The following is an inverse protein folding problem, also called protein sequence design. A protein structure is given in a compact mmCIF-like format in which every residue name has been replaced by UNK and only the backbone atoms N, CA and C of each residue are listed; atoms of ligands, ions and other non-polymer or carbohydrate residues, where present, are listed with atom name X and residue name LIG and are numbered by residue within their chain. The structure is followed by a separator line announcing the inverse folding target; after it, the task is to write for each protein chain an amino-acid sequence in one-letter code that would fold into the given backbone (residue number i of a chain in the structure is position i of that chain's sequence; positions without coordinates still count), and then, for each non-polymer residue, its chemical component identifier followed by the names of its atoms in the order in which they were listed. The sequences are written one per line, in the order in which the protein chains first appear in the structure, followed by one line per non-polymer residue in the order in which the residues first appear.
data_IF_790105065494
#
_entry.id   IF_790105065494
#
_cell.length_a   1.000
_cell.length_b   1.000
_cell.length_c   1.000
_cell.angle_alpha   90.00
_cell.angle_beta   90.00
_cell.angle_gamma   90.00
#
_symmetry.space_group_name_H-M   'P 1'
#
loop_
_entity.id
_entity.type
_entity.pdbx_description
1 polymer ?
#
# COMPACT_ATOMS: atom_id res chain seq x y z
N UNK A 1 0.79 -0.97 21.76
CA UNK A 1 2.60 -1.33 21.03
C UNK A 1 2.39 -1.21 19.61
N UNK A 2 2.84 -0.41 19.17
CA UNK A 2 2.59 0.64 17.58
C UNK A 2 2.91 -0.53 16.55
N UNK A 3 2.28 -1.51 15.99
CA UNK A 3 2.14 -2.13 14.47
C UNK A 3 2.51 -0.52 13.69
N UNK A 4 1.95 0.28 14.10
CA UNK A 4 2.04 1.79 13.08
C UNK A 4 3.21 2.14 12.42
N UNK A 5 4.65 1.85 12.85
CA UNK A 5 5.97 1.57 12.34
C UNK A 5 6.25 0.91 10.86
N UNK A 6 5.46 -0.12 10.78
CA UNK A 6 6.10 -1.13 9.18
C UNK A 6 4.78 0.19 8.38
N UNK A 7 3.90 0.09 8.48
CA UNK A 7 3.18 1.16 7.41
C UNK A 7 3.47 2.34 7.20
N UNK A 8 4.26 3.27 8.28
CA UNK A 8 4.32 4.57 8.46
C UNK A 8 5.38 4.88 7.90
N UNK A 9 6.39 4.72 6.95
CA UNK A 9 7.06 4.83 6.11
C UNK A 9 6.89 5.46 5.06
N UNK A 10 5.63 6.03 5.07
CA UNK A 10 4.80 6.94 3.97
C UNK A 10 4.78 8.35 4.51
N UNK A 11 5.09 9.28 5.79
CA UNK A 11 4.94 10.21 5.95
C UNK A 11 5.63 10.69 6.55
N UNK A 12 6.72 11.63 6.31
CA UNK A 12 7.50 13.24 6.07
C UNK A 12 7.87 13.65 4.98
N UNK A 13 7.10 14.49 4.69
CA UNK A 13 7.19 15.61 4.04
C UNK A 13 5.86 16.33 3.87
N UNK A 14 6.08 17.23 5.07
CA UNK A 14 5.38 18.26 4.95
C UNK A 14 6.49 19.82 4.87
N UNK A 15 6.46 20.18 3.62
CA UNK A 15 7.22 21.30 3.21
C UNK A 15 6.54 22.49 2.46
N UNK A 16 6.36 23.18 3.72
CA UNK A 16 5.44 24.31 2.82
C UNK A 16 6.99 25.12 2.49
N UNK A 17 6.42 25.34 1.03
CA UNK A 17 7.40 26.37 0.78
C UNK A 17 6.03 27.00 -0.06
N UNK A 18 5.73 28.67 0.20
CA UNK A 18 5.22 29.34 -0.52
C UNK A 18 6.20 30.19 -1.80
N UNK A 19 5.75 30.12 -3.14
CA UNK A 19 6.39 30.74 -3.86
C UNK A 19 5.28 31.61 -4.24
N UNK A 20 5.55 32.85 -4.46
CA UNK A 20 5.03 33.82 -4.54
C UNK A 20 5.15 34.33 -6.03
N UNK A 21 3.94 35.32 -6.74
CA UNK A 21 3.92 35.52 -8.19
C UNK A 21 4.65 35.65 -8.70
N UNK A 22 4.13 35.60 -10.01
CA UNK A 22 4.75 37.00 -10.94
C UNK A 22 4.48 36.38 -12.59
N UNK A 23 3.84 36.92 -12.95
CA UNK A 23 3.74 37.40 -14.48
C UNK A 23 2.95 36.55 -15.69
N UNK A 24 2.12 37.18 -16.43
CA UNK A 24 1.49 37.08 -17.21
C UNK A 24 2.33 36.65 -18.45
N UNK A 25 2.19 35.48 -19.54
CA UNK A 25 2.78 35.72 -20.98
C UNK A 25 1.77 34.61 -21.82
N UNK A 26 1.41 35.79 -22.67
CA UNK A 26 0.18 35.64 -23.41
C UNK A 26 0.99 34.64 -24.48
N UNK A 27 1.08 33.41 -24.84
CA UNK A 27 1.88 33.11 -26.03
C UNK A 27 0.45 31.99 -26.85
N UNK A 28 0.01 32.39 -28.15
CA UNK A 28 -0.87 32.16 -29.04
C UNK A 28 -1.14 30.24 -28.63
N UNK A 29 -2.78 29.90 -28.95
CA UNK A 29 -3.25 29.00 -29.24
C UNK A 29 -2.66 28.20 -30.42
N UNK A 30 -2.02 27.48 -30.05
CA UNK A 30 -2.00 26.14 -31.83
C UNK A 30 -2.57 24.87 -31.24
N UNK A 31 -4.08 25.02 -31.71
CA UNK A 31 -4.88 23.60 -31.63
C UNK A 31 -4.23 22.87 -32.04
N UNK A 32 -3.95 22.10 -30.59
CA UNK A 32 -3.54 20.43 -30.96
C UNK A 32 -4.88 19.25 -30.92
N UNK A 33 -5.21 19.13 -31.97
CA UNK A 33 -6.29 17.74 -32.26
C UNK A 33 -6.44 16.57 -30.77
N UNK A 34 -7.64 16.31 -30.77
CA UNK A 34 -7.77 15.66 -29.35
C UNK A 34 -6.90 14.37 -29.62
N UNK A 35 -5.66 14.27 -29.24
CA UNK A 35 -5.46 12.74 -28.79
C UNK A 35 -5.96 11.71 -28.19
N UNK A 36 -7.06 10.69 -28.84
CA UNK A 36 -7.62 10.08 -28.53
C UNK A 36 -6.93 9.09 -27.83
N UNK A 37 -6.76 8.82 -26.66
CA UNK A 37 -6.35 7.85 -25.92
C UNK A 37 -6.87 6.91 -25.44
N UNK A 38 -6.75 5.83 -26.49
CA UNK A 38 -7.73 4.68 -26.29
C UNK A 38 -7.47 4.30 -24.74
N UNK A 39 -8.36 4.15 -23.63
CA UNK A 39 -8.28 3.71 -22.81
C UNK A 39 -8.28 2.31 -22.76
N UNK A 40 -7.14 1.28 -22.77
CA UNK A 40 -6.75 -0.12 -22.59
C UNK A 40 -7.40 -0.11 -21.52
N UNK A 41 -8.33 -1.40 -21.38
CA UNK A 41 -9.08 -2.00 -20.47
C UNK A 41 -8.49 -2.93 -19.52
N UNK A 42 -7.32 -3.32 -20.08
CA UNK A 42 -6.09 -4.08 -19.96
C UNK A 42 -5.94 -4.08 -18.39
N UNK A 43 -5.92 -5.19 -17.41
CA UNK A 43 -5.20 -5.17 -15.85
C UNK A 43 -4.10 -4.77 -16.33
N UNK A 44 -3.19 -4.19 -15.86
CA UNK A 44 -1.95 -4.00 -15.50
C UNK A 44 -1.00 -4.84 -14.02
N UNK A 45 -0.71 -5.62 -13.92
CA UNK A 45 0.92 -6.22 -12.57
C UNK A 45 1.63 -5.30 -12.95
N UNK A 46 1.82 -4.82 -11.57
CA UNK A 46 3.14 -4.32 -11.08
C UNK A 46 3.59 -4.89 -10.37
N UNK A 47 4.95 -5.07 -10.23
CA UNK A 47 5.79 -5.87 -8.80
C UNK A 47 6.60 -4.85 -8.33
N UNK A 48 6.47 -4.44 -6.84
CA UNK A 48 7.27 -3.89 -6.70
C UNK A 48 8.00 -4.32 -5.18
N UNK A 49 9.61 -4.63 -5.30
CA UNK A 49 10.70 -5.14 -4.42
C UNK A 49 11.19 -3.81 -3.89
N UNK A 50 11.95 -4.22 -2.75
CA UNK A 50 12.88 -3.35 -1.90
C UNK A 50 13.79 -4.31 -1.60
N UNK A 51 14.88 -3.81 -0.96
CA UNK A 51 15.89 -4.30 -0.68
C UNK A 51 16.31 -5.68 0.90
N UNK A 52 14.80 -4.94 1.40
CA UNK A 52 14.50 -5.69 2.70
C UNK A 52 13.15 -6.84 2.94
N UNK A 53 13.63 -7.74 1.37
CA UNK A 53 12.86 -8.51 0.72
C UNK A 53 10.94 -8.19 1.08
N UNK A 54 10.97 -6.80 1.22
CA UNK A 54 9.34 -6.64 1.10
C UNK A 54 9.10 -6.82 -0.39
N UNK A 55 7.74 -7.35 -0.68
CA UNK A 55 6.98 -7.01 -2.55
C UNK A 55 5.64 -6.46 -1.80
N UNK A 56 5.70 -5.89 -2.55
CA UNK A 56 4.14 -5.44 -3.02
C UNK A 56 3.79 -5.64 -4.83
N UNK A 57 2.65 -6.06 -4.96
CA UNK A 57 1.82 -6.21 -5.97
C UNK A 57 1.12 -5.32 -6.19
N UNK A 58 0.84 -4.55 -7.22
CA UNK A 58 -0.30 -3.76 -7.77
C UNK A 58 -0.83 -4.31 -8.92
N UNK A 59 -2.90 -4.93 -9.08
CA UNK A 59 -3.43 -4.78 -10.20
C UNK A 59 -4.02 -3.80 -10.30
N UNK A 60 -3.92 -3.05 -11.61
CA UNK A 60 -4.69 -1.80 -11.66
C UNK A 60 -5.51 -1.63 -14.01
N UNK A 61 -5.94 -0.90 -13.56
CA UNK A 61 -6.93 -0.39 -14.48
C UNK A 61 -6.76 0.78 -14.97
N UNK A 62 -6.11 1.56 -15.54
CA UNK A 62 -5.36 2.25 -16.10
C UNK A 62 -4.43 3.10 -15.04
N UNK A 63 -5.23 4.17 -14.34
CA UNK A 63 -4.08 4.71 -13.23
C UNK A 63 -4.81 4.28 -11.75
N UNK A 64 -6.12 3.32 -11.85
CA UNK A 64 -6.85 2.94 -11.00
C UNK A 64 -6.30 1.98 -10.36
N UNK A 65 -5.98 1.47 -8.98
CA UNK A 65 -6.01 0.19 -8.59
C UNK A 65 -6.98 -0.88 -7.99
N UNK A 66 -7.37 -1.49 -8.62
CA UNK A 66 -8.07 -2.64 -8.21
C UNK A 66 -7.89 -3.47 -7.10
N UNK A 67 -6.73 -4.37 -7.12
CA UNK A 67 -5.62 -4.99 -6.20
C UNK A 67 -4.81 -4.98 -5.32
N UNK A 68 -4.06 -4.84 -4.55
CA UNK A 68 -2.87 -4.97 -3.82
C UNK A 68 -2.38 -5.57 -2.81
N UNK A 69 -1.40 -6.26 -3.47
CA UNK A 69 -0.89 -7.74 -2.63
C UNK A 69 0.29 -7.52 -1.60
N UNK A 70 0.71 -6.99 -0.39
CA UNK A 70 1.72 -6.87 0.48
C UNK A 70 2.25 -8.37 1.09
N UNK A 71 3.54 -8.27 0.51
CA UNK A 71 4.41 -9.53 1.56
C UNK A 71 5.47 -9.00 2.21
N UNK A 72 5.68 -9.17 3.70
CA UNK A 72 6.47 -8.29 4.69
C UNK A 72 6.77 -9.23 5.39
N UNK A 73 7.94 -9.80 6.20
CA UNK A 73 8.43 -10.13 7.30
C UNK A 73 7.81 -9.24 8.75
N UNK A 74 7.66 -10.33 9.84
CA UNK A 74 7.67 -9.39 11.40
C UNK A 74 8.42 -10.06 12.28
N UNK A 75 8.53 -9.59 12.99
CA UNK A 75 10.00 -10.12 14.01
C UNK A 75 8.49 -10.90 15.22
N UNK A 76 9.20 -11.84 16.05
CA UNK A 76 8.33 -12.24 16.64
C UNK A 76 8.19 -11.60 18.16
N UNK A 77 9.57 -10.03 18.27
CA UNK A 77 9.29 -8.74 19.01
C UNK A 77 8.57 -7.79 18.73
N UNK A 78 7.97 -8.37 17.83
CA UNK A 78 6.80 -7.01 16.74
C UNK A 78 5.29 -7.37 17.38
N UNK A 79 5.89 -8.89 16.98
CA UNK A 79 4.38 -9.57 17.23
C UNK A 79 3.91 -9.74 19.06
N UNK A 80 5.14 -9.15 19.41
CA UNK A 80 5.26 -9.65 21.46
C UNK A 80 5.46 -11.37 21.99
N UNK A 81 5.76 -11.59 20.79
CA UNK A 81 6.09 -13.56 21.06
C UNK A 81 7.68 -13.37 21.58
N UNK A 82 7.61 -14.44 22.66
CA UNK A 82 8.92 -14.21 23.20
C UNK A 82 9.05 -15.88 23.29
N UNK A 83 10.41 -16.06 24.23
CA UNK A 83 11.28 -17.44 23.42
C UNK A 83 10.57 -18.43 24.70
N UNK A 84 9.39 -17.69 25.25
CA UNK A 84 9.18 -19.07 26.76
C UNK A 84 7.30 -19.20 26.16
N UNK A 85 7.18 -19.02 24.94
CA UNK A 85 5.85 -19.04 24.49
C UNK A 85 5.88 -20.68 23.96
N UNK A 86 5.30 -21.64 24.03
CA UNK A 86 4.78 -22.85 23.51
C UNK A 86 3.93 -22.12 21.94
N UNK A 87 3.69 -23.28 21.13
CA UNK A 87 3.54 -23.29 19.13
C UNK A 87 1.99 -22.71 19.63
N UNK A 88 1.10 -23.11 20.74
CA UNK A 88 -0.22 -22.61 20.84
C UNK A 88 -0.37 -21.22 20.93
N UNK A 89 0.02 -20.54 21.91
CA UNK A 89 0.52 -19.10 22.50
C UNK A 89 1.06 -18.62 20.93
N UNK A 90 1.73 -19.12 20.84
CA UNK A 90 2.33 -18.17 19.41
C UNK A 90 1.74 -17.98 17.91
N UNK A 91 0.71 -18.81 17.88
CA UNK A 91 -0.45 -18.93 17.03
C UNK A 91 -1.39 -18.21 17.05
N UNK A 92 -2.21 -18.07 18.93
CA UNK A 92 -2.99 -17.29 19.22
C UNK A 92 -2.85 -15.86 18.91
N UNK A 93 -1.28 -15.78 19.39
CA UNK A 93 -0.98 -14.33 19.13
C UNK A 93 -0.94 -13.74 17.67
N UNK A 94 -0.08 -14.64 17.16
CA UNK A 94 -0.62 -13.93 15.46
C UNK A 94 -1.95 -13.83 15.20
N UNK A 95 -3.06 -14.84 15.36
CA UNK A 95 -4.15 -14.47 14.86
C UNK A 95 -4.61 -13.40 15.71
N UNK A 96 -4.51 -13.57 17.04
CA UNK A 96 -5.16 -11.88 17.12
C UNK A 96 -4.98 -10.80 17.33
N UNK A 97 -3.25 -10.95 17.14
CA UNK A 97 -2.75 -9.60 16.72
C UNK A 97 -2.76 -9.29 14.81
N UNK A 98 -3.42 -9.99 14.07
CA UNK A 98 -3.30 -9.76 12.74
C UNK A 98 -5.23 -10.61 12.18
N UNK A 99 -4.99 -11.81 12.13
CA UNK A 99 -6.05 -12.47 11.62
C UNK A 99 -7.14 -11.82 11.47
N UNK A 100 -7.47 -11.98 13.08
CA UNK A 100 -8.31 -11.37 13.97
C UNK A 100 -9.11 -10.19 13.28
N UNK A 101 -7.97 -8.98 13.33
CA UNK A 101 -8.23 -7.85 13.40
C UNK A 101 -8.49 -7.50 11.93
N UNK A 102 -7.80 -8.42 10.88
CA UNK A 102 -7.91 -7.87 9.38
C UNK A 102 -8.48 -8.50 8.85
N UNK A 103 -9.21 -9.46 8.84
CA UNK A 103 -9.85 -10.25 8.27
C UNK A 103 -11.09 -10.16 8.51
N UNK A 104 -11.28 -9.31 9.30
CA UNK A 104 -13.23 -8.81 9.61
C UNK A 104 -13.60 -7.45 8.58
N UNK A 105 -12.25 -7.01 7.70
CA UNK A 105 -12.47 -5.88 7.30
C UNK A 105 -12.80 -6.51 5.80
N UNK A 106 -13.93 -6.14 5.32
CA UNK A 106 -14.45 -6.39 4.10
C UNK A 106 -12.88 -6.10 2.79
N UNK A 107 -13.39 -6.63 1.46
CA UNK A 107 -11.87 -6.66 1.08
C UNK A 107 -10.53 -6.51 1.28
N UNK A 108 -10.35 -7.24 2.56
CA UNK A 108 -9.31 -7.45 2.87
C UNK A 108 -9.24 -9.02 3.67
N UNK A 109 -7.82 -9.31 3.23
CA UNK A 109 -7.09 -10.79 3.52
C UNK A 109 -5.83 -10.62 4.18
N UNK A 110 -5.77 -11.17 5.17
CA UNK A 110 -4.46 -11.60 5.72
C UNK A 110 -4.34 -13.10 5.57
N UNK A 111 -3.10 -13.58 5.49
CA UNK A 111 -2.63 -14.90 6.01
C UNK A 111 -1.13 -14.61 5.79
N UNK A 112 -0.89 -15.52 7.22
CA UNK A 112 0.84 -15.90 8.23
C UNK A 112 1.00 -17.23 7.82
N UNK A 113 2.41 -16.92 8.02
CA UNK A 113 3.42 -18.77 7.50
C UNK A 113 4.46 -18.21 8.71
N UNK A 114 4.53 -19.55 9.66
CA UNK A 114 5.23 -19.25 11.31
C UNK A 114 6.75 -19.96 10.29
N UNK A 115 7.79 -18.73 10.37
CA UNK A 115 9.11 -19.41 10.51
C UNK A 115 10.02 -19.31 11.61
N UNK A 116 10.84 -19.75 11.73
CA UNK A 116 11.83 -20.08 12.98
C UNK A 116 11.83 -18.59 14.28
N UNK A 117 11.92 -17.55 13.43
CA UNK A 117 12.09 -16.21 14.27
C UNK A 117 11.33 -15.22 13.68
N UNK A 118 10.27 -15.95 12.95
CA UNK A 118 9.53 -14.55 11.80
C UNK A 118 8.35 -14.88 11.63
N UNK A 119 7.49 -14.32 11.39
CA UNK A 119 5.86 -14.87 10.76
C UNK A 119 6.07 -13.64 9.33
N UNK A 120 6.53 -14.80 8.05
CA UNK A 120 5.98 -13.87 6.95
C UNK A 120 4.47 -13.87 6.66
N UNK A 121 3.71 -11.91 6.72
CA UNK A 121 2.42 -11.98 6.07
C UNK A 121 2.38 -11.85 4.89
N UNK A 122 1.06 -12.41 4.61
CA UNK A 122 0.91 -11.81 3.56
C UNK A 122 -0.78 -10.89 3.35
N UNK A 123 -0.79 -9.43 2.99
CA UNK A 123 -1.83 -8.65 2.98
C UNK A 123 -2.39 -8.89 1.53
N UNK A 124 -3.48 -8.87 1.54
CA UNK A 124 -4.70 -8.45 0.38
C UNK A 124 -5.47 -7.57 0.55
N UNK A 125 -5.74 -6.34 -0.31
CA UNK A 125 -6.75 -5.34 -0.70
C UNK A 125 -7.36 -5.31 -1.71
N UNK A 126 -8.82 -5.81 -2.08
CA UNK A 126 -9.24 -5.95 -3.31
C UNK A 126 -10.16 -4.64 -2.80
N UNK A 127 -9.67 -3.41 -3.70
CA UNK A 127 -10.23 -2.14 -3.44
C UNK A 127 -11.39 -2.21 -4.51
N UNK A 128 -12.42 -3.34 -5.05
CA UNK A 128 -13.77 -3.15 -5.61
C UNK A 128 -14.64 -3.43 -4.43
N UNK A 129 -13.87 -4.02 -3.66
CA UNK A 129 -15.11 -4.64 -2.84
C UNK A 129 -14.56 -3.94 -1.45
N UNK A 130 -13.58 -3.31 -0.53
CA UNK A 130 -13.20 -2.60 0.30
C UNK A 130 -13.19 -1.01 0.35
N UNK A 131 -14.29 -0.80 1.74
CA UNK A 131 -14.49 0.90 1.62
C UNK A 131 -13.10 1.21 2.15
N UNK A 132 -12.98 2.25 1.22
CA UNK A 132 -11.67 3.26 1.40
C UNK A 132 -11.32 3.62 2.71
N UNK A 133 -12.35 4.82 3.45
CA UNK A 133 -12.65 5.06 4.75
C UNK A 133 -12.51 4.15 6.04
N UNK A 134 -13.03 3.00 5.82
CA UNK A 134 -12.94 2.06 6.83
C UNK A 134 -10.83 1.25 6.38
N UNK A 135 -10.99 1.26 5.29
CA UNK A 135 -9.21 1.31 5.42
C UNK A 135 -8.27 2.54 5.80
N UNK A 136 -8.53 3.82 5.97
CA UNK A 136 -8.07 5.20 6.31
C UNK A 136 -7.98 4.54 7.85
N UNK A 137 -9.58 3.98 8.23
CA UNK A 137 -9.27 4.33 9.72
C UNK A 137 -8.89 3.06 10.72
N UNK A 138 -8.98 1.91 9.70
CA UNK A 138 -7.78 0.70 10.12
C UNK A 138 -6.34 1.00 9.69
N UNK A 139 -6.36 1.95 9.67
CA UNK A 139 -4.34 2.45 9.15
C UNK A 139 -4.18 1.83 8.20
N UNK A 140 -4.80 0.71 7.52
CA UNK A 140 -4.05 -0.03 5.85
C UNK A 140 -3.84 1.24 4.81
N UNK A 141 -4.52 2.23 4.86
CA UNK A 141 -4.46 2.86 3.70
C UNK A 141 -4.60 4.50 4.15
N UNK A 142 -3.32 5.16 3.82
CA UNK A 142 -3.04 6.52 4.37
C UNK A 142 -4.44 7.57 3.43
N UNK A 143 -4.73 8.85 4.33
CA UNK A 143 -5.34 9.64 3.76
C UNK A 143 -5.09 10.42 3.03
N UNK A 144 -3.60 10.63 2.43
CA UNK A 144 -2.78 11.38 1.05
C UNK A 144 -3.27 10.45 -0.09
N UNK A 145 -3.20 8.74 -0.19
CA UNK A 145 -3.11 7.95 -0.92
C UNK A 145 -4.68 7.77 -1.65
N UNK A 146 -5.54 7.34 -0.97
CA UNK A 146 -7.26 7.88 -1.59
C UNK A 146 -7.50 9.45 -2.42
N UNK A 147 -7.98 9.23 -3.20
CA UNK A 147 -8.84 10.13 -3.57
C UNK A 147 -10.13 9.63 -3.79
N UNK A 148 -10.94 10.35 -2.71
CA UNK A 148 -12.64 9.91 -2.47
C UNK A 148 -13.36 8.67 -2.70
N UNK A 149 -12.70 7.79 -3.48
CA UNK A 149 -13.09 6.50 -4.11
C UNK A 149 -12.38 5.52 -4.37
N UNK A 150 -10.88 5.91 -5.19
CA UNK A 150 -10.54 5.00 -5.14
C UNK A 150 -8.58 5.40 -4.77
N UNK A 151 -8.04 3.97 -5.30
CA UNK A 151 -6.31 4.99 -5.04
C UNK A 151 -5.54 4.66 -6.20
N UNK A 152 -4.95 5.25 -6.73
CA UNK A 152 -3.81 6.38 -8.03
C UNK A 152 -2.72 4.88 -7.87
N UNK A 153 -2.73 4.73 -8.98
CA UNK A 153 -1.43 3.70 -8.92
C UNK A 153 -0.36 4.62 -9.51
N UNK A 154 -0.39 5.58 -9.93
CA UNK A 154 0.95 6.41 -10.06
C UNK A 154 1.66 6.77 -8.95
N UNK A 155 0.34 7.33 -8.13
CA UNK A 155 0.90 8.17 -6.81
C UNK A 155 1.69 6.75 -6.04
N UNK A 156 0.71 6.08 -5.71
CA UNK A 156 1.60 5.04 -4.55
C UNK A 156 2.52 4.66 -5.33
N UNK A 157 3.26 4.11 -6.97
CA UNK A 157 3.86 3.66 -7.08
C UNK A 157 5.06 5.01 -7.29
N UNK A 158 5.07 6.25 -6.48
CA UNK A 158 5.75 7.25 -6.53
C UNK A 158 6.41 7.35 -5.06
N UNK A 159 5.12 7.32 -4.19
CA UNK A 159 5.73 6.79 -2.79
C UNK A 159 6.62 5.67 -2.62
N UNK A 160 6.03 4.30 -3.31
CA UNK A 160 7.07 3.00 -3.09
C UNK A 160 8.31 3.02 -3.55
N UNK A 161 8.46 4.27 -4.75
CA UNK A 161 9.43 4.34 -4.82
C UNK A 161 10.82 5.57 -4.31
N UNK A 162 10.23 5.96 -3.42
CA UNK A 162 10.43 7.29 -2.74
C UNK A 162 11.07 6.66 -1.65
N UNK A 163 10.57 5.40 -1.21
CA UNK A 163 10.80 4.39 -0.14
C UNK A 163 11.73 3.19 -0.59
N UNK A 164 12.41 3.48 -1.76
CA UNK A 164 13.25 2.00 -2.03
C UNK A 164 12.66 1.24 -2.72
N UNK A 165 12.19 1.19 -2.99
CA UNK A 165 10.98 -0.12 -3.71
C UNK A 165 11.55 0.18 -5.46
N UNK A 166 12.02 -0.85 -5.91
CA UNK A 166 12.47 -1.49 -7.32
C UNK A 166 10.82 -1.60 -7.81
N UNK A 167 9.70 -0.95 -8.90
CA UNK A 167 8.86 -1.22 -9.43
C UNK A 167 9.01 -1.84 -10.94
N UNK A 168 8.50 -2.84 -11.51
CA UNK A 168 8.41 -3.56 -12.54
C UNK A 168 7.21 -3.96 -13.44
N UNK A 169 6.77 -3.78 -14.83
CA UNK A 169 5.14 -4.25 -15.34
C UNK A 169 5.79 -5.88 -15.58
N UNK A 170 4.78 -6.31 -15.23
CA UNK A 170 4.90 -8.05 -16.02
C UNK A 170 3.85 -8.33 -16.77
#
# INVERSE_FOLDING_TARGET
MRIQYLLCACLLLSGCTKVSDLTHQKSKSTEKAPVTVKKTNKIKVIDCKNDSSQQVTFEAKGDKIQKMTQKFAMSFSDLGITEDMNSEQIQSKINSSLDDKYNSIEGVHVSTELKEKQVEVTLEMDFKTANIDTLIESGLLDKGEAQSDYVRLKKTQRAFKQEGFACMIK
#
